data_IF_742232645896
#
_entry.id   IF_742232645896
#
_cell.length_a   1.000
_cell.length_b   1.000
_cell.length_c   1.000
_cell.angle_alpha   90.00
_cell.angle_beta   90.00
_cell.angle_gamma   90.00
#
_symmetry.space_group_name_H-M   'P 1'
#
loop_
_entity.id
_entity.type
_entity.pdbx_description
1 polymer ?
#
# COMPACT_ATOMS: atom_id res chain seq x y z
N UNK A 1 -34.65 39.67 9.05
CA UNK A 1 -33.64 39.83 9.59
C UNK A 1 -33.11 38.61 10.48
N UNK A 2 -32.58 37.46 10.01
CA UNK A 2 -32.27 36.23 10.78
C UNK A 2 -31.08 36.20 11.42
N UNK A 3 -30.50 36.05 13.02
CA UNK A 3 -29.88 36.08 13.38
C UNK A 3 -28.90 35.31 13.15
N UNK A 4 -27.93 34.77 12.19
CA UNK A 4 -26.82 33.70 11.74
C UNK A 4 -26.20 33.79 13.39
N UNK A 5 -26.42 33.06 14.22
CA UNK A 5 -25.73 32.50 15.53
C UNK A 5 -24.38 31.93 14.84
N UNK A 6 -23.51 32.60 14.94
CA UNK A 6 -21.78 32.15 14.59
C UNK A 6 -22.01 31.12 15.23
N UNK A 7 -22.02 29.73 14.61
CA UNK A 7 -21.91 28.45 14.69
C UNK A 7 -20.12 28.58 14.64
N UNK A 8 -19.77 28.97 15.91
CA UNK A 8 -17.78 28.49 16.06
C UNK A 8 -17.59 27.10 16.80
N UNK A 9 -17.48 26.26 15.70
CA UNK A 9 -16.85 25.02 16.20
C UNK A 9 -15.93 24.81 16.93
N UNK A 10 -16.10 24.19 18.31
CA UNK A 10 -14.82 23.78 19.53
C UNK A 10 -13.76 23.66 18.65
N UNK A 11 -13.07 24.41 19.08
CA UNK A 11 -11.28 24.35 18.61
C UNK A 11 -11.01 23.22 18.22
N UNK A 12 -10.74 22.47 19.46
CA UNK A 12 -10.51 20.94 19.35
C UNK A 12 -11.35 20.03 18.12
N UNK A 13 -12.49 20.29 17.98
CA UNK A 13 -12.94 19.37 16.81
C UNK A 13 -12.98 20.51 15.38
N UNK A 14 -11.99 21.61 15.23
CA UNK A 14 -11.99 22.17 14.38
C UNK A 14 -10.51 21.34 13.94
N UNK A 15 -9.59 21.14 14.84
CA UNK A 15 -8.05 20.93 14.69
C UNK A 15 -8.28 19.39 14.51
N UNK A 16 -8.71 18.40 15.13
CA UNK A 16 -9.06 17.15 14.80
C UNK A 16 -9.56 17.13 13.11
N UNK A 17 -11.11 17.48 12.64
CA UNK A 17 -11.53 17.67 11.31
C UNK A 17 -10.21 18.04 10.56
N UNK A 18 -9.65 19.15 10.75
CA UNK A 18 -8.56 19.53 10.11
C UNK A 18 -7.65 18.38 9.38
N UNK A 19 -6.68 17.83 10.54
CA UNK A 19 -5.63 17.19 10.68
C UNK A 19 -6.34 15.47 10.00
N UNK A 20 -7.75 14.88 10.00
CA UNK A 20 -8.33 14.10 9.44
C UNK A 20 -8.34 14.01 7.71
N UNK A 21 -8.74 15.44 7.37
CA UNK A 21 -8.59 15.47 5.98
C UNK A 21 -7.30 15.31 5.82
N UNK A 22 -6.03 16.59 6.39
CA UNK A 22 -4.75 16.24 5.69
C UNK A 22 -4.23 15.06 5.31
N UNK A 23 -4.25 14.73 6.61
CA UNK A 23 -3.27 13.27 6.63
C UNK A 23 -4.05 11.52 5.82
N UNK A 24 -5.00 12.14 5.81
CA UNK A 24 -6.17 11.37 4.88
C UNK A 24 -5.87 11.37 3.01
N UNK A 25 -5.78 13.06 2.89
CA UNK A 25 -5.42 13.13 1.67
C UNK A 25 -3.99 13.18 1.18
N UNK A 26 -3.04 13.08 1.94
CA UNK A 26 -1.60 12.77 2.06
C UNK A 26 -1.66 11.01 1.63
N UNK A 27 -1.67 10.58 2.63
CA UNK A 27 -1.79 9.04 2.77
C UNK A 27 -2.42 8.20 1.80
N UNK A 28 -4.05 8.70 1.15
CA UNK A 28 -4.83 8.44 -0.26
C UNK A 28 -3.33 8.55 -1.26
N UNK A 29 -3.22 10.18 -1.53
CA UNK A 29 -2.86 9.82 -2.72
C UNK A 29 -1.39 9.29 -3.29
N UNK A 30 -0.68 9.12 -2.06
CA UNK A 30 0.79 8.52 -1.55
C UNK A 30 0.28 6.72 -2.23
N UNK A 31 -0.61 6.55 -1.15
CA UNK A 31 -1.13 5.20 -1.92
C UNK A 31 -1.44 4.99 -3.64
N UNK A 32 -2.09 5.74 -3.53
CA UNK A 32 -2.39 6.09 -4.86
C UNK A 32 -1.49 5.94 -6.10
N UNK A 33 -0.12 6.83 -6.15
CA UNK A 33 0.47 6.83 -7.00
C UNK A 33 1.26 5.25 -6.75
N UNK A 34 1.69 5.09 -5.93
CA UNK A 34 2.48 3.94 -5.31
C UNK A 34 1.97 2.78 -5.70
N UNK A 35 0.48 2.37 -5.65
CA UNK A 35 0.17 1.60 -6.12
C UNK A 35 -0.30 1.81 -7.99
N UNK A 36 -0.61 2.48 -8.23
CA UNK A 36 -0.62 2.55 -10.22
C UNK A 36 0.76 2.18 -10.42
N UNK A 37 1.96 2.83 -9.89
CA UNK A 37 3.21 2.46 -10.48
C UNK A 37 3.71 0.59 -10.27
N UNK A 38 3.14 0.27 -9.34
CA UNK A 38 3.14 -1.00 -8.97
C UNK A 38 2.11 -2.21 -9.80
N UNK A 39 1.05 -1.47 -10.02
CA UNK A 39 0.38 -2.45 -10.84
C UNK A 39 0.90 -2.43 -12.61
N UNK A 40 1.42 -1.23 -12.98
CA UNK A 40 1.90 -1.08 -14.50
C UNK A 40 2.65 -2.03 -14.30
N UNK A 41 3.53 -2.25 -13.42
CA UNK A 41 5.08 -3.21 -13.37
C UNK A 41 4.46 -4.78 -13.02
N UNK A 42 3.50 -4.97 -12.08
CA UNK A 42 2.62 -6.69 -11.67
C UNK A 42 2.16 -6.78 -13.18
N UNK A 43 1.38 -6.13 -13.87
CA UNK A 43 0.89 -6.40 -15.12
C UNK A 43 1.60 -6.55 -16.30
N UNK A 44 2.95 -5.97 -16.37
CA UNK A 44 3.93 -6.67 -17.19
C UNK A 44 4.59 -7.38 -16.74
N UNK A 45 4.95 -7.70 -15.70
CA UNK A 45 5.22 -8.83 -14.98
C UNK A 45 4.28 -10.22 -15.24
N UNK A 46 3.04 -10.49 -15.30
CA UNK A 46 2.44 -11.25 -15.43
C UNK A 46 2.36 -11.76 -16.88
N UNK A 47 2.07 -10.74 -17.70
CA UNK A 47 2.30 -10.93 -19.37
C UNK A 47 3.90 -11.91 -19.51
N UNK A 48 4.84 -10.68 -19.15
CA UNK A 48 6.35 -11.76 -19.59
C UNK A 48 6.06 -13.11 -18.81
N UNK A 49 5.91 -13.58 -18.01
CA UNK A 49 5.82 -14.81 -16.56
C UNK A 49 4.72 -15.78 -18.00
N UNK A 50 3.58 -15.39 -18.54
CA UNK A 50 3.05 -15.91 -19.15
C UNK A 50 3.49 -16.46 -20.67
N UNK A 51 3.97 -15.62 -21.44
CA UNK A 51 4.73 -15.51 -22.59
C UNK A 51 6.29 -16.94 -22.36
N UNK A 52 6.81 -16.93 -21.15
CA UNK A 52 8.18 -17.57 -21.40
C UNK A 52 7.47 -19.52 -19.99
N UNK A 53 5.94 -19.50 -20.14
CA UNK A 53 5.35 -20.48 -19.98
C UNK A 53 5.78 -22.18 -20.56
N UNK A 54 7.03 -22.31 -21.34
CA UNK A 54 7.61 -23.72 -21.10
C UNK A 54 9.08 -23.52 -21.03
N UNK A 55 9.92 -22.05 -20.51
CA UNK A 55 11.27 -22.16 -20.09
C UNK A 55 10.83 -22.60 -18.90
N UNK A 56 12.04 -22.87 -17.93
CA UNK A 56 12.16 -23.14 -16.89
C UNK A 56 12.06 -21.98 -15.41
N UNK A 57 10.65 -22.23 -15.18
CA UNK A 57 10.87 -20.69 -14.41
C UNK A 57 10.75 -21.22 -12.71
N UNK A 58 11.50 -20.26 -12.54
CA UNK A 58 11.91 -20.23 -10.50
C UNK A 58 10.84 -20.36 -9.80
N UNK A 59 9.87 -21.55 -9.09
CA UNK A 59 8.76 -21.31 -8.50
C UNK A 59 8.90 -20.33 -7.55
N UNK A 60 10.16 -19.89 -6.85
CA UNK A 60 9.78 -18.75 -5.74
C UNK A 60 9.38 -17.76 -6.53
N UNK A 61 9.98 -17.36 -8.06
CA UNK A 61 9.41 -15.97 -8.37
C UNK A 61 7.71 -15.59 -9.34
N UNK A 62 7.22 -16.93 -9.29
CA UNK A 62 5.73 -17.45 -9.53
C UNK A 62 5.21 -17.34 -7.53
N UNK A 63 5.60 -17.59 -7.21
CA UNK A 63 4.73 -16.93 -5.69
C UNK A 63 5.35 -15.89 -5.05
N UNK A 64 6.31 -15.35 -5.55
CA UNK A 64 6.89 -13.91 -4.96
C UNK A 64 5.37 -12.89 -5.72
N UNK A 65 5.31 -13.05 -7.51
CA UNK A 65 4.13 -12.60 -7.99
C UNK A 65 3.01 -12.19 -7.08
N UNK A 66 2.63 -13.45 -6.94
CA UNK A 66 1.26 -13.62 -6.16
C UNK A 66 0.96 -12.84 -5.24
N UNK A 67 2.15 -13.39 -4.22
CA UNK A 67 1.84 -12.64 -2.81
C UNK A 67 2.31 -11.07 -3.17
N UNK A 68 2.79 -10.58 -4.59
CA UNK A 68 2.93 -9.25 -4.41
C UNK A 68 1.74 -8.23 -5.04
N UNK A 69 0.82 -9.31 -5.79
CA UNK A 69 -0.42 -8.95 -6.28
C UNK A 69 -1.44 -8.97 -4.87
N UNK A 70 -1.43 -9.70 -4.28
CA UNK A 70 -2.28 -10.00 -3.23
C UNK A 70 -2.02 -8.81 -2.37
N UNK A 71 -0.45 -8.57 -1.93
CA UNK A 71 -0.04 -7.30 -1.33
C UNK A 71 -0.69 -5.50 -2.03
N UNK A 72 -0.27 -5.75 -3.22
CA UNK A 72 -1.37 -4.89 -4.25
C UNK A 72 -2.65 -4.56 -3.99
N UNK A 73 -3.52 -5.52 -4.25
CA UNK A 73 -4.83 -5.46 -3.77
C UNK A 73 -5.25 -5.19 -2.24
N UNK A 74 -4.75 -5.38 -1.38
CA UNK A 74 -4.61 -4.90 -0.32
C UNK A 74 -4.25 -3.23 -0.16
N UNK A 75 -3.24 -2.68 -0.56
CA UNK A 75 -2.88 -1.53 -0.92
C UNK A 75 -4.16 -0.38 -1.35
N UNK A 76 -5.18 -1.05 -2.16
CA UNK A 76 -6.21 -0.53 -3.29
C UNK A 76 -7.28 -0.09 -1.99
N UNK A 77 -7.92 -1.53 -1.15
CA UNK A 77 -8.85 -1.24 0.12
C UNK A 77 -8.05 -0.35 1.35
N UNK A 78 -6.86 -0.21 1.64
CA UNK A 78 -6.30 0.77 2.55
C UNK A 78 -6.27 2.21 1.96
N UNK A 79 -6.18 2.63 0.29
CA UNK A 79 -6.41 4.01 0.17
C UNK A 79 -7.72 4.11 -0.43
N UNK A 80 -8.60 3.20 -0.58
CA UNK A 80 -10.33 3.23 -0.19
C UNK A 80 -10.75 4.07 1.44
N UNK A 81 -9.75 3.17 2.36
CA UNK A 81 -10.23 3.39 3.75
C UNK A 81 -9.47 5.01 4.14
N UNK A 82 -8.26 4.97 3.37
CA UNK A 82 -7.77 6.56 3.61
C UNK A 82 -9.33 7.32 3.02
N UNK A 83 -9.46 7.41 1.93
CA UNK A 83 -10.76 8.32 1.65
C UNK A 83 -11.29 8.23 2.57
N UNK A 84 -12.16 7.11 3.17
CA UNK A 84 -13.08 6.96 4.28
C UNK A 84 -13.11 8.38 5.34
N UNK A 85 -11.52 8.39 5.54
CA UNK A 85 -11.05 9.18 6.46
C UNK A 85 -11.48 10.73 6.62
N UNK A 86 -11.18 11.17 4.87
CA UNK A 86 -11.07 12.43 4.30
C UNK A 86 -13.26 12.67 4.80
N UNK A 87 -13.60 11.63 4.45
CA UNK A 87 -15.12 11.86 4.49
C UNK A 87 -15.90 11.90 5.72
N UNK A 88 -15.30 11.31 6.99
CA UNK A 88 -15.70 11.84 8.20
C UNK A 88 -15.28 12.75 8.91
N UNK A 89 -13.69 13.74 8.16
CA UNK A 89 -13.14 14.98 8.79
C UNK A 89 -14.16 15.67 8.50
N UNK A 90 -15.00 15.60 7.26
CA UNK A 90 -15.90 16.54 6.57
C UNK A 90 -17.51 16.77 7.35
N UNK A 91 -17.52 15.56 7.69
CA UNK A 91 -18.70 15.26 8.40
C UNK A 91 -18.54 15.92 10.27
N UNK A 92 -17.18 15.47 10.87
CA UNK A 92 -17.45 16.38 11.95
C UNK A 92 -17.21 17.48 11.80
N UNK A 93 -17.54 18.47 10.75
CA UNK A 93 -17.54 19.59 10.52
C UNK A 93 -18.97 19.91 9.95
N UNK A 94 -20.13 18.92 9.90
CA UNK A 94 -21.34 19.34 9.80
C UNK A 94 -22.43 20.45 10.76
N UNK A 95 -22.65 21.13 10.67
CA UNK A 95 -23.53 21.79 10.94
C UNK A 95 -24.95 21.21 11.68
N UNK A 96 -25.23 20.09 11.08
CA UNK A 96 -26.08 19.24 11.20
C UNK A 96 -25.48 18.03 12.17
N UNK A 97 -26.01 18.34 13.62
CA UNK A 97 -25.28 17.64 14.67
C UNK A 97 -26.02 15.76 14.51
N UNK A 98 -27.42 15.78 13.79
CA UNK A 98 -27.76 14.67 13.64
C UNK A 98 -26.92 14.01 12.64
N UNK A 99 -25.77 14.45 11.74
CA UNK A 99 -25.05 13.71 10.64
C UNK A 99 -23.74 13.47 11.27
N UNK A 100 -23.29 14.03 12.40
CA UNK A 100 -22.27 13.75 13.11
C UNK A 100 -21.83 12.15 13.38
N UNK A 101 -20.50 11.84 12.75
CA UNK A 101 -20.35 10.73 13.06
C UNK A 101 -19.98 10.24 14.38
N UNK A 102 -20.10 9.39 15.15
CA UNK A 102 -19.95 9.01 16.68
C UNK A 102 -18.25 8.72 17.01
N UNK A 103 -17.42 9.38 17.90
CA UNK A 103 -16.66 8.63 17.94
C UNK A 103 -15.86 7.08 17.86
N UNK A 104 -16.81 6.52 18.31
CA UNK A 104 -16.65 4.91 18.29
C UNK A 104 -16.48 4.59 16.57
N UNK A 105 -17.41 5.18 15.92
CA UNK A 105 -17.59 4.57 14.49
C UNK A 105 -16.11 5.09 13.65
N UNK A 106 -15.98 6.47 14.66
CA UNK A 106 -14.14 6.64 13.60
C UNK A 106 -12.78 5.61 14.44
N UNK A 107 -13.13 5.51 15.93
CA UNK A 107 -12.40 4.67 16.36
C UNK A 107 -12.31 3.27 16.01
N UNK A 108 -13.58 2.69 15.18
CA UNK A 108 -13.64 1.33 14.90
C UNK A 108 -13.13 1.23 13.52
N UNK A 109 -13.44 2.80 12.35
CA UNK A 109 -13.01 3.08 11.09
C UNK A 109 -11.33 2.58 10.54
N UNK A 110 -10.42 3.65 12.29
CA UNK A 110 -9.49 3.86 11.97
C UNK A 110 -8.94 2.24 12.79
N UNK A 111 -9.10 1.76 13.23
CA UNK A 111 -8.38 0.09 14.05
C UNK A 111 -8.37 -0.66 12.78
N UNK A 112 -9.61 -0.84 12.09
CA UNK A 112 -9.62 -1.68 10.48
C UNK A 112 -8.69 -1.28 9.37
N UNK A 113 -8.81 0.03 9.57
CA UNK A 113 -7.19 0.39 8.30
C UNK A 113 -5.78 0.10 9.18
N UNK A 114 -5.88 0.01 10.29
CA UNK A 114 -4.54 -0.63 10.94
C UNK A 114 -4.96 -2.12 10.53
N UNK A 115 -5.61 -2.72 10.93
CA UNK A 115 -5.54 -4.20 10.33
C UNK A 115 -5.44 -4.60 9.48
N UNK A 116 -5.74 -3.84 7.92
CA UNK A 116 -5.70 -3.60 6.66
C UNK A 116 -4.03 -3.64 6.05
N UNK A 117 -3.28 -2.71 6.57
CA UNK A 117 -2.65 -2.34 6.50
C UNK A 117 -1.38 -3.10 7.03
N UNK A 118 -1.72 -3.55 8.19
CA UNK A 118 -0.54 -4.77 8.75
C UNK A 118 -1.00 -5.74 8.42
N UNK A 119 -2.04 -6.57 7.69
CA UNK A 119 -2.20 -7.77 6.93
C UNK A 119 -1.67 -8.00 5.72
N UNK A 120 -2.09 -6.45 4.51
CA UNK A 120 -1.24 -5.89 3.82
C UNK A 120 0.03 -6.14 3.61
N UNK A 121 0.65 -5.55 4.84
CA UNK A 121 2.49 -5.55 4.56
C UNK A 121 3.07 -6.79 5.31
N UNK A 122 2.33 -7.41 5.67
CA UNK A 122 2.83 -9.05 5.91
C UNK A 122 2.81 -9.75 4.60
N UNK A 123 1.54 -9.80 3.98
CA UNK A 123 1.77 -10.83 2.38
C UNK A 123 2.92 -9.86 1.72
N UNK A 124 2.71 -8.72 1.82
CA UNK A 124 4.06 -8.11 0.98
C UNK A 124 5.37 -8.53 1.33
N UNK A 125 5.25 -8.78 2.53
CA UNK A 125 6.66 -9.16 2.90
C UNK A 125 6.83 -10.63 2.86
N UNK A 126 6.20 -11.05 2.75
CA UNK A 126 6.19 -12.70 2.33
C UNK A 126 6.36 -12.73 0.84
N UNK A 127 5.94 -11.77 0.06
CA UNK A 127 6.29 -11.79 -1.66
C UNK A 127 7.22 -11.07 -1.40
N UNK A 128 8.20 -10.24 -0.88
CA UNK A 128 9.54 -9.95 -0.05
C UNK A 128 10.64 -10.80 -0.38
N UNK A 129 10.47 -12.12 0.45
CA UNK A 129 11.06 -12.77 1.19
C UNK A 129 11.45 -14.07 -0.30
N UNK A 130 9.88 -14.10 -0.98
CA UNK A 130 9.98 -14.75 -2.11
C UNK A 130 10.72 -14.49 -2.81
N UNK A 131 10.87 -13.44 -3.99
CA UNK A 131 11.46 -12.64 -4.77
C UNK A 131 12.90 -12.30 -4.52
N UNK A 132 13.54 -12.10 -3.83
CA UNK A 132 14.93 -11.74 -3.08
C UNK A 132 15.29 -13.07 -2.95
N UNK A 133 14.69 -14.36 -2.27
CA UNK A 133 15.57 -15.87 -2.27
C UNK A 133 15.19 -16.24 -3.81
N UNK A 134 14.62 -15.89 -4.61
CA UNK A 134 14.62 -16.62 -5.58
C UNK A 134 15.52 -15.50 -7.07
N UNK A 135 16.11 -14.21 -6.27
CA UNK A 135 17.24 -13.34 -7.32
C UNK A 135 18.18 -14.01 -6.35
N UNK A 136 18.60 -14.77 -5.30
CA UNK A 136 19.87 -14.94 -4.88
C UNK A 136 19.97 -16.42 -5.40
N UNK A 137 19.24 -17.14 -5.33
CA UNK A 137 19.03 -18.24 -6.34
C UNK A 137 19.74 -18.30 -7.60
N UNK A 138 19.19 -17.13 -8.48
CA UNK A 138 19.87 -16.77 -9.70
C UNK A 138 21.40 -16.41 -10.17
N UNK A 139 21.06 -15.42 -8.63
CA UNK A 139 23.01 -14.49 -8.22
C UNK A 139 23.51 -15.75 -7.98
N UNK A 140 23.57 -16.63 -7.28
CA UNK A 140 24.79 -17.96 -6.65
C UNK A 140 24.81 -18.96 -8.15
N UNK A 141 23.50 -19.11 -8.81
CA UNK A 141 23.78 -19.96 -10.12
C UNK A 141 24.52 -19.14 -10.71
N UNK A 142 24.60 -18.03 -11.19
CA UNK A 142 25.24 -17.09 -12.48
C UNK A 142 26.99 -18.09 -11.88
N UNK A 143 27.80 -18.14 -13.40
CA UNK A 143 28.93 -18.58 -13.70
C UNK A 143 29.92 -17.31 -13.27
N UNK A 144 30.96 -17.53 -12.04
CA UNK A 144 31.90 -16.99 -11.64
C UNK A 144 33.21 -17.01 -12.58
N UNK A 145 33.03 -15.84 -13.50
CA UNK A 145 34.80 -16.12 -14.47
C UNK A 145 34.19 -15.60 -15.57
N UNK A 146 35.09 -15.08 -16.20
CA UNK A 146 34.81 -13.70 -17.67
C UNK A 146 33.92 -14.26 -18.81
N UNK A 147 33.67 -16.24 -18.73
CA UNK A 147 33.03 -16.47 -19.77
C UNK A 147 31.44 -15.73 -19.69
N UNK A 148 31.41 -14.49 -20.44
CA UNK A 148 30.15 -13.67 -19.84
C UNK A 148 28.84 -14.76 -20.64
N UNK A 149 28.90 -15.79 -21.24
CA UNK A 149 27.52 -16.02 -22.15
C UNK A 149 27.92 -17.62 -22.07
N UNK A 150 27.36 -18.58 -21.77
CA UNK A 150 27.03 -19.88 -21.54
C UNK A 150 25.57 -20.43 -22.64
N UNK A 151 25.77 -20.48 -24.20
CA UNK A 151 24.70 -20.99 -24.90
C UNK A 151 24.06 -21.71 -24.24
N UNK A 152 22.80 -21.75 -23.72
CA UNK A 152 21.63 -23.12 -23.10
C UNK A 152 21.25 -22.74 -21.84
N UNK A 153 21.42 -21.75 -20.99
CA UNK A 153 20.87 -21.39 -19.41
C UNK A 153 20.91 -20.21 -19.64
N UNK A 154 19.75 -18.98 -20.19
CA UNK A 154 20.01 -17.92 -20.20
C UNK A 154 18.66 -17.32 -18.94
N UNK A 155 18.14 -17.93 -17.81
CA UNK A 155 17.27 -17.84 -17.15
C UNK A 155 17.92 -18.03 -15.76
N UNK A 156 19.25 -18.31 -16.24
CA UNK A 156 20.29 -17.94 -14.73
C UNK A 156 20.61 -16.88 -14.16
N UNK A 157 20.52 -15.65 -15.13
CA UNK A 157 20.85 -14.63 -14.95
C UNK A 157 19.63 -13.94 -14.34
N UNK A 158 20.66 -12.89 -13.27
CA UNK A 158 19.21 -11.69 -13.36
C UNK A 158 18.83 -10.62 -13.85
N UNK A 159 18.08 -10.80 -14.62
CA UNK A 159 17.47 -10.09 -15.78
C UNK A 159 16.68 -8.32 -14.71
N UNK A 160 16.99 -7.31 -15.69
CA UNK A 160 16.14 -6.22 -15.32
C UNK A 160 14.65 -5.78 -15.14
N UNK A 161 13.70 -7.23 -15.43
CA UNK A 161 12.38 -7.55 -14.94
C UNK A 161 12.62 -7.93 -13.58
N UNK A 162 13.33 -8.40 -13.48
CA UNK A 162 13.31 -9.11 -11.61
C UNK A 162 13.78 -7.89 -10.98
N UNK A 163 14.33 -7.32 -11.39
CA UNK A 163 14.17 -5.56 -10.16
C UNK A 163 13.25 -5.09 -10.39
N UNK A 164 12.25 -5.06 -11.77
CA UNK A 164 11.04 -3.86 -11.69
C UNK A 164 9.86 -4.94 -10.73
N UNK A 165 10.23 -6.09 -10.72
CA UNK A 165 9.28 -6.77 -9.51
C UNK A 165 9.13 -6.55 -8.27
N UNK A 166 10.93 -6.29 -7.75
CA UNK A 166 11.30 -5.94 -6.20
C UNK A 166 10.54 -4.97 -6.03
N UNK A 167 10.92 -3.49 -6.99
CA UNK A 167 10.47 -2.40 -7.03
C UNK A 167 8.85 -2.25 -6.70
N UNK A 168 8.27 -2.78 -7.32
CA UNK A 168 6.86 -2.99 -7.40
C UNK A 168 6.39 -3.25 -6.13
N UNK A 169 7.26 -4.33 -5.94
CA UNK A 169 6.83 -5.31 -4.03
C UNK A 169 7.01 -3.85 -3.23
N UNK A 170 8.13 -3.62 -3.02
CA UNK A 170 8.79 -1.94 -2.49
C UNK A 170 8.12 -1.21 -2.41
N UNK A 171 7.36 -0.51 -3.31
CA UNK A 171 6.45 0.24 -3.28
C UNK A 171 4.70 0.18 -2.54
N UNK A 172 4.33 -0.86 -2.97
CA UNK A 172 3.40 -1.81 -2.19
C UNK A 172 3.72 -1.88 -0.97
N UNK A 173 4.75 -1.46 -0.34
CA UNK A 173 5.22 -2.38 1.03
C UNK A 173 5.17 -0.62 1.67
N UNK A 174 6.08 -0.05 1.31
CA UNK A 174 5.72 1.74 1.33
C UNK A 174 4.24 1.93 1.19
N UNK A 175 3.32 1.91 0.63
CA UNK A 175 1.62 2.39 0.38
C UNK A 175 1.31 1.59 1.82
N UNK A 176 1.56 0.72 2.22
CA UNK A 176 1.00 -0.22 3.74
C UNK A 176 1.68 0.61 4.88
N UNK A 177 2.97 0.74 4.63
CA UNK A 177 3.83 1.47 5.69
C UNK A 177 2.83 2.96 5.77
N UNK A 178 3.15 3.80 4.35
CA UNK A 178 2.28 5.38 4.99
C UNK A 178 0.63 5.20 5.25
N UNK A 179 -0.05 4.12 4.80
CA UNK A 179 -1.62 4.07 5.45
C UNK A 179 -1.44 3.79 7.03
N UNK A 180 -0.93 2.68 7.39
CA UNK A 180 -0.30 2.41 9.30
C UNK A 180 0.07 3.78 9.48
N UNK A 181 1.15 4.54 9.04
CA UNK A 181 1.67 5.77 10.15
C UNK A 181 0.15 6.56 10.09
N UNK A 182 -0.59 6.84 8.73
CA UNK A 182 -1.55 7.88 8.90
C UNK A 182 -2.38 7.10 10.02
N UNK A 183 -2.95 6.17 10.23
CA UNK A 183 -4.06 5.52 10.94
C UNK A 183 -3.60 5.87 11.89
N UNK A 184 -2.73 5.72 12.69
CA UNK A 184 -1.89 5.25 14.04
C UNK A 184 -1.58 6.73 14.00
N UNK A 185 -1.28 7.79 13.09
CA UNK A 185 -1.28 9.20 13.99
C UNK A 185 -2.44 9.94 13.74
N UNK A 186 -3.67 9.62 13.06
CA UNK A 186 -5.21 9.55 13.44
C UNK A 186 -5.57 9.63 14.73
N UNK A 187 -5.15 7.63 15.14
CA UNK A 187 -5.50 7.45 16.52
C UNK A 187 -5.23 7.82 17.90
N UNK A 188 -3.60 8.69 17.47
CA UNK A 188 -2.91 9.42 18.44
C UNK A 188 -4.15 10.84 18.67
N UNK A 189 -4.87 11.44 17.74
CA UNK A 189 -5.08 12.82 18.16
C UNK A 189 -6.28 12.96 18.27
N UNK A 190 -7.07 11.36 18.25
CA UNK A 190 -8.46 11.29 18.90
C UNK A 190 -8.09 10.68 20.14
N UNK A 191 -7.09 9.98 20.29
CA UNK A 191 -7.08 9.98 22.12
C UNK A 191 -6.76 10.81 22.57
N UNK A 192 -6.32 12.06 22.29
CA UNK A 192 -5.75 13.39 23.00
C UNK A 192 -6.34 14.59 22.87
N UNK A 193 -7.74 14.23 22.17
CA UNK A 193 -8.58 15.03 22.64
C UNK A 193 -10.21 14.61 23.39
#
# INVERSE_FOLDING_TARGET
MTTDFDYTLPPAVRRISGSFRLVGWISFWTQVVLAAISSLVLMFALVNLGARSGQSSNPGTGVGLLFAALGLVAVYMSAFWAFRYTRLGRRLRSHDTTKRPSPKDALQALRLGTVISMVGMLITLFGSQALIGSLLGKALAQPQGGTVFVPGNINQYVEAFDIFVVQANTNTLLAHFVSLAATLWLLRIVNRA
#
